data_IF_986114239223
#
_entry.id   IF_986114239223
#
_cell.length_a   1.000
_cell.length_b   1.000
_cell.length_c   1.000
_cell.angle_alpha   90.00
_cell.angle_beta   90.00
_cell.angle_gamma   90.00
#
_symmetry.space_group_name_H-M   'P 1'
#
loop_
_entity.id
_entity.type
_entity.pdbx_description
1 polymer ?
#
# COMPACT_ATOMS: atom_id res chain seq x y z
N UNK A 1 -14.81 11.97 -81.44
CA UNK A 1 -15.44 11.48 -80.39
C UNK A 1 -14.75 10.46 -79.43
N UNK A 2 -13.25 9.45 -80.24
CA UNK A 2 -12.49 9.10 -79.05
C UNK A 2 -11.81 10.05 -78.73
N UNK A 3 -11.11 10.57 -79.38
CA UNK A 3 -9.68 11.75 -78.66
C UNK A 3 -11.04 12.55 -77.11
N UNK A 4 -12.24 12.93 -77.35
CA UNK A 4 -12.51 13.63 -76.28
C UNK A 4 -12.84 12.69 -75.20
N UNK A 5 -13.32 11.44 -75.43
CA UNK A 5 -13.91 10.27 -74.21
C UNK A 5 -12.21 10.01 -73.55
N UNK A 6 -11.22 10.16 -74.26
CA UNK A 6 -10.16 9.71 -73.47
C UNK A 6 -9.69 10.71 -72.88
N UNK A 7 -9.57 12.08 -73.18
CA UNK A 7 -9.57 13.27 -72.44
C UNK A 7 -10.01 13.11 -70.84
N UNK A 8 -11.46 12.80 -71.35
CA UNK A 8 -12.52 12.81 -70.56
C UNK A 8 -12.26 12.49 -69.03
N UNK A 9 -11.86 10.65 -69.35
CA UNK A 9 -11.23 9.44 -68.61
C UNK A 9 -9.55 10.02 -68.15
N UNK A 10 -8.80 10.99 -68.40
CA UNK A 10 -7.50 11.49 -68.47
C UNK A 10 -8.15 12.23 -67.24
N UNK A 11 -8.81 13.19 -67.29
CA UNK A 11 -9.35 14.00 -66.57
C UNK A 11 -10.06 13.37 -65.04
N UNK A 12 -10.67 12.47 -65.02
CA UNK A 12 -11.11 11.79 -64.28
C UNK A 12 -10.47 10.99 -63.39
N UNK A 13 -9.44 9.81 -63.83
CA UNK A 13 -8.34 9.63 -63.44
C UNK A 13 -7.61 10.95 -62.31
N UNK A 14 -7.20 11.85 -63.09
CA UNK A 14 -6.03 12.93 -62.75
C UNK A 14 -6.87 13.46 -61.39
N UNK A 15 -8.17 13.37 -61.22
CA UNK A 15 -9.03 14.34 -59.89
C UNK A 15 -9.25 13.02 -58.63
N UNK A 16 -9.35 11.67 -58.94
CA UNK A 16 -9.18 10.69 -58.28
C UNK A 16 -7.54 10.34 -57.78
N UNK A 17 -6.83 10.82 -58.06
CA UNK A 17 -5.37 10.87 -57.41
C UNK A 17 -5.03 11.70 -56.33
N UNK A 18 -5.76 12.75 -56.31
CA UNK A 18 -5.49 13.98 -55.13
C UNK A 18 -5.65 13.70 -54.01
N UNK A 19 -4.44 13.46 -52.79
CA UNK A 19 -5.05 13.18 -51.36
C UNK A 19 -5.41 14.30 -51.16
N UNK A 20 -6.57 13.46 -51.18
CA UNK A 20 -7.87 14.59 -49.48
C UNK A 20 -6.86 13.86 -48.12
N UNK A 21 -6.44 15.13 -47.33
CA UNK A 21 -5.92 15.14 -46.01
C UNK A 21 -6.67 14.52 -45.55
N UNK A 22 -6.75 13.54 -44.65
CA UNK A 22 -7.22 12.60 -43.38
C UNK A 22 -7.40 13.44 -42.55
N UNK A 23 -8.58 14.50 -41.98
CA UNK A 23 -8.31 14.91 -40.93
C UNK A 23 -8.35 13.51 -39.42
N UNK A 24 -7.69 12.37 -39.79
CA UNK A 24 -7.45 11.96 -38.60
C UNK A 24 -7.29 12.41 -37.36
N UNK A 25 -8.08 12.52 -36.16
CA UNK A 25 -7.91 13.06 -35.11
C UNK A 25 -7.24 12.45 -33.79
N UNK A 26 -5.78 12.28 -34.10
CA UNK A 26 -4.86 11.41 -33.12
C UNK A 26 -5.90 11.34 -31.55
N UNK A 27 -5.65 10.67 -30.81
CA UNK A 27 -5.69 10.56 -29.26
C UNK A 27 -4.35 10.40 -28.30
N UNK A 28 -4.43 11.73 -27.37
CA UNK A 28 -3.38 11.74 -26.92
C UNK A 28 -3.68 10.83 -25.26
N UNK A 29 -3.00 10.32 -25.17
CA UNK A 29 -2.99 9.46 -23.70
C UNK A 29 -1.67 9.90 -22.71
N UNK A 30 -2.11 9.91 -21.67
CA UNK A 30 -1.64 10.03 -20.14
C UNK A 30 -1.44 9.64 -19.35
N UNK A 31 -0.50 8.68 -18.57
CA UNK A 31 -0.65 7.99 -17.79
C UNK A 31 0.48 8.37 -16.48
N UNK A 32 -0.09 7.88 -15.49
CA UNK A 32 1.10 8.26 -14.20
C UNK A 32 1.03 7.22 -13.40
N UNK A 33 2.07 5.65 -13.55
CA UNK A 33 1.92 4.83 -12.69
C UNK A 33 2.10 4.48 -11.72
N UNK A 34 1.20 4.52 -10.45
CA UNK A 34 2.07 4.78 -9.09
C UNK A 34 1.82 2.99 -8.14
N UNK A 35 2.46 3.27 -7.43
CA UNK A 35 2.41 2.11 -6.32
C UNK A 35 1.89 2.41 -4.59
N UNK A 36 0.51 1.54 -4.83
CA UNK A 36 -0.03 1.80 -3.42
C UNK A 36 -0.15 0.51 -2.82
N UNK A 37 -0.40 0.83 -1.77
CA UNK A 37 -0.48 -0.27 -0.50
C UNK A 37 -1.49 0.06 0.26
N UNK A 38 -2.03 -1.35 0.09
CA UNK A 38 -4.00 -1.60 0.96
C UNK A 38 -3.41 -2.18 2.46
N UNK A 39 -3.63 -1.36 3.09
CA UNK A 39 -3.48 -2.02 4.43
C UNK A 39 -4.54 -2.50 5.19
N UNK A 40 -4.35 -3.69 5.83
CA UNK A 40 -5.55 -4.18 6.67
C UNK A 40 -5.54 -4.25 7.82
N UNK A 41 -5.86 -3.79 8.72
CA UNK A 41 -6.15 -3.89 10.63
C UNK A 41 -7.40 -4.88 10.76
N UNK A 42 -6.89 -5.40 12.08
CA UNK A 42 -8.16 -6.40 11.90
C UNK A 42 -7.72 -6.59 13.88
N UNK A 43 -8.73 -6.97 14.52
CA UNK A 43 -8.46 -7.21 16.12
C UNK A 43 -7.38 -8.38 16.26
N UNK A 44 -7.27 -8.98 17.58
CA UNK A 44 -7.22 -9.99 17.79
C UNK A 44 -8.32 -11.56 17.29
N UNK A 45 -9.62 -11.34 17.91
CA UNK A 45 -11.02 -12.38 17.43
C UNK A 45 -11.02 -12.07 15.79
N UNK A 46 -10.12 -11.52 15.18
CA UNK A 46 -10.50 -11.10 13.61
C UNK A 46 -11.57 -10.57 13.05
N UNK A 47 -12.46 -9.67 13.88
CA UNK A 47 -12.98 -8.41 14.05
C UNK A 47 -12.34 -7.82 12.75
N UNK A 48 -12.78 -6.85 11.86
CA UNK A 48 -11.98 -5.52 11.06
C UNK A 48 -11.67 -4.43 12.31
N UNK A 49 -10.52 -3.60 12.07
CA UNK A 49 -10.81 -2.45 12.49
C UNK A 49 -11.43 -1.38 11.61
N UNK A 50 -12.33 -1.45 11.36
CA UNK A 50 -13.55 -0.79 11.11
C UNK A 50 -13.61 0.62 11.11
N UNK A 51 -13.80 2.13 10.83
CA UNK A 51 -13.91 3.01 10.98
C UNK A 51 -12.80 3.55 11.95
N UNK A 52 -11.43 2.79 12.00
CA UNK A 52 -9.76 3.79 12.96
C UNK A 52 -9.71 4.66 11.81
N UNK A 53 -8.99 5.35 12.80
CA UNK A 53 -8.27 6.55 12.64
C UNK A 53 -7.02 5.95 12.35
N UNK A 54 -6.66 6.47 11.21
CA UNK A 54 -5.08 6.30 10.08
C UNK A 54 -4.00 7.54 10.42
N UNK A 55 -2.95 7.17 10.31
CA UNK A 55 -2.35 8.26 10.41
C UNK A 55 -0.40 7.83 9.69
N UNK A 56 -0.37 7.91 8.96
CA UNK A 56 0.60 7.83 7.72
C UNK A 56 1.50 8.79 8.02
N UNK A 57 3.10 7.97 8.30
CA UNK A 57 4.26 9.12 8.93
C UNK A 57 5.12 9.08 7.43
N UNK A 58 5.93 10.09 7.22
CA UNK A 58 7.04 9.62 6.09
C UNK A 58 8.12 9.48 6.27
N UNK A 59 8.94 9.00 5.98
CA UNK A 59 10.99 8.66 6.47
C UNK A 59 11.42 9.95 7.50
N UNK A 60 11.22 10.87 6.53
CA UNK A 60 11.61 12.45 7.00
C UNK A 60 11.01 13.07 8.01
N UNK A 61 9.86 12.87 8.12
CA UNK A 61 8.90 13.50 9.36
C UNK A 61 8.06 12.57 10.55
N UNK A 62 8.99 11.80 11.34
CA UNK A 62 7.99 10.70 11.94
C UNK A 62 6.80 11.35 13.67
N UNK A 63 7.38 12.19 13.14
CA UNK A 63 6.26 13.37 14.32
C UNK A 63 4.66 14.01 13.78
N UNK A 64 5.39 14.12 12.69
CA UNK A 64 3.85 14.97 12.19
C UNK A 64 3.51 14.05 10.82
N UNK A 65 2.27 13.46 11.33
CA UNK A 65 1.26 12.62 10.32
C UNK A 65 1.52 13.28 8.53
N UNK A 66 2.25 12.63 7.32
CA UNK A 66 2.17 12.94 6.34
C UNK A 66 0.70 12.73 5.68
N UNK A 67 0.02 12.06 5.92
CA UNK A 67 -1.74 11.75 5.69
C UNK A 67 -2.63 10.96 7.22
N UNK A 68 -3.52 11.49 6.82
CA UNK A 68 -4.66 10.84 7.82
C UNK A 68 -6.09 10.63 7.30
N UNK A 69 -6.41 9.64 7.82
CA UNK A 69 -8.25 9.21 7.24
C UNK A 69 -8.58 8.28 7.99
N UNK A 70 -9.48 7.64 7.75
CA UNK A 70 -10.59 6.74 8.13
C UNK A 70 -10.37 5.31 7.58
N UNK A 71 -10.10 4.45 8.18
CA UNK A 71 -10.42 2.69 7.30
C UNK A 71 -12.08 2.86 6.63
N UNK A 72 -12.03 1.81 5.96
CA UNK A 72 -13.23 1.08 5.65
C UNK A 72 -13.67 0.47 6.68
N UNK A 73 -15.24 -0.16 5.92
CA UNK A 73 -15.86 -1.26 7.01
C UNK A 73 -15.04 -2.68 7.00
N UNK A 74 -14.31 -2.88 6.35
CA UNK A 74 -13.44 -3.91 6.33
C UNK A 74 -12.32 -3.45 7.12
N UNK A 75 -11.99 -2.76 7.05
CA UNK A 75 -10.73 -2.30 8.21
C UNK A 75 -9.56 -1.94 6.84
N UNK A 76 -10.08 -1.45 6.19
CA UNK A 76 -8.72 -1.46 4.93
C UNK A 76 -8.45 0.30 4.77
N UNK A 77 -7.49 0.59 4.79
CA UNK A 77 -7.04 1.82 4.16
C UNK A 77 -5.76 1.93 3.15
N UNK A 78 -6.17 2.52 1.63
CA UNK A 78 -5.31 2.63 1.15
C UNK A 78 -4.53 4.05 0.81
N UNK A 79 -3.30 3.91 0.58
CA UNK A 79 -2.21 4.86 -0.03
C UNK A 79 -1.28 4.87 -0.77
N UNK A 80 -1.20 5.68 -1.19
CA UNK A 80 0.05 6.12 -2.61
C UNK A 80 1.39 6.69 -2.16
N UNK A 81 2.14 6.09 -1.32
CA UNK A 81 3.58 7.03 -0.87
C UNK A 81 3.74 7.69 -1.59
N UNK A 82 4.57 8.65 -1.91
CA UNK A 82 5.59 9.53 -2.63
C UNK A 82 7.01 8.74 -3.02
N UNK A 83 7.21 8.45 -3.88
CA UNK A 83 8.41 7.61 -4.25
C UNK A 83 9.38 8.21 -4.35
N UNK A 84 9.40 9.58 -3.82
CA UNK A 84 10.86 10.39 -3.87
C UNK A 84 11.16 10.23 -2.50
N UNK A 85 10.62 9.63 -1.30
CA UNK A 85 10.97 9.75 -0.24
C UNK A 85 11.56 7.80 0.16
N UNK A 86 12.00 7.79 -0.08
CA UNK A 86 12.60 6.24 0.59
C UNK A 86 12.66 6.00 1.99
N UNK A 87 12.48 5.04 2.42
CA UNK A 87 12.65 4.50 3.88
C UNK A 87 11.63 4.04 4.22
N UNK A 88 11.80 3.93 6.27
CA UNK A 88 10.88 3.69 6.61
C UNK A 88 9.75 4.20 6.88
N UNK A 89 8.36 4.41 6.45
CA UNK A 89 6.94 4.94 6.20
C UNK A 89 6.68 3.91 7.44
N UNK A 90 5.60 4.63 8.52
CA UNK A 90 4.77 3.86 9.80
C UNK A 90 3.72 4.71 9.51
N UNK A 91 2.74 3.28 9.49
CA UNK A 91 1.59 3.31 9.58
C UNK A 91 0.42 3.27 10.52
N UNK A 92 -0.26 3.78 10.85
CA UNK A 92 -0.71 3.84 12.52
C UNK A 92 -2.34 3.66 12.38
N UNK A 93 -2.72 2.25 13.13
CA UNK A 93 -4.09 2.33 12.77
C UNK A 93 -4.77 2.29 14.73
N UNK A 94 -5.88 3.30 14.85
CA UNK A 94 -5.85 3.55 15.96
C UNK A 94 -7.77 3.54 15.97
N UNK A 95 -8.17 3.03 16.98
CA UNK A 95 -9.69 2.72 17.27
C UNK A 95 -10.24 2.71 19.20
N UNK A 96 -10.68 3.34 19.41
CA UNK A 96 -10.93 3.48 20.78
C UNK A 96 -10.09 2.79 22.26
N UNK A 97 -8.91 3.50 21.87
CA UNK A 97 -7.32 3.21 22.91
C UNK A 97 -6.96 1.88 22.30
N UNK A 98 -7.59 1.28 21.54
CA UNK A 98 -7.11 0.13 20.84
C UNK A 98 -6.31 0.55 19.21
N UNK A 99 -5.38 -0.42 19.04
CA UNK A 99 -4.37 0.29 17.66
C UNK A 99 -3.01 -0.66 17.82
N UNK A 100 -2.72 -0.22 16.46
CA UNK A 100 -0.69 -0.57 16.57
C UNK A 100 -0.31 0.41 15.59
N UNK A 101 0.42 -0.08 14.93
CA UNK A 101 1.33 0.62 13.84
C UNK A 101 2.39 -0.58 13.37
N UNK A 102 2.07 -0.05 11.78
CA UNK A 102 3.15 -1.40 11.07
C UNK A 102 4.13 -0.60 10.32
N UNK A 103 5.62 -1.07 9.92
CA UNK A 103 6.70 -0.05 9.62
C UNK A 103 6.90 -0.69 7.80
N UNK A 104 6.55 0.29 6.97
CA UNK A 104 6.99 -0.21 5.93
C UNK A 104 8.45 0.38 5.52
N UNK A 105 9.07 -0.35 4.52
CA UNK A 105 10.04 0.00 3.75
C UNK A 105 9.78 0.04 2.35
N UNK A 106 9.94 1.29 2.03
CA UNK A 106 9.64 2.09 0.45
C UNK A 106 10.47 2.07 0.11
N UNK A 107 11.15 1.40 -1.22
CA UNK A 107 12.10 1.72 -1.91
C UNK A 107 13.40 1.19 -1.57
N UNK A 108 13.40 0.23 -0.44
CA UNK A 108 14.14 -1.03 0.38
C UNK A 108 14.18 -2.27 -0.66
N UNK A 109 14.84 -3.04 -0.44
CA UNK A 109 14.49 -4.64 -0.59
C UNK A 109 13.35 -4.82 0.04
N UNK A 110 12.15 -5.63 -0.62
CA UNK A 110 10.89 -5.66 -0.55
C UNK A 110 10.86 -6.84 0.82
N UNK A 111 11.16 -6.15 2.02
CA UNK A 111 10.32 -7.46 2.90
C UNK A 111 9.11 -7.16 4.07
N UNK A 112 8.62 -8.04 2.91
CA UNK A 112 7.26 -8.30 3.86
C UNK A 112 7.55 -8.97 5.08
N UNK A 113 7.28 -7.90 6.22
CA UNK A 113 7.81 -7.65 7.45
C UNK A 113 6.67 -7.32 8.20
N UNK A 114 6.07 -8.81 8.86
CA UNK A 114 4.29 -9.42 9.70
C UNK A 114 4.26 -8.43 10.55
N UNK A 115 2.88 -7.91 10.81
CA UNK A 115 2.24 -7.60 11.68
C UNK A 115 2.73 -7.92 13.66
N UNK A 116 2.21 -6.91 14.06
CA UNK A 116 2.52 -6.75 15.49
C UNK A 116 2.21 -7.82 16.20
N UNK A 117 1.18 -8.90 16.00
CA UNK A 117 1.10 -10.67 16.66
C UNK A 117 2.36 -11.21 16.61
N UNK A 118 2.32 -11.53 18.26
CA UNK A 118 2.83 -12.55 18.86
C UNK A 118 2.83 -13.89 18.21
N UNK A 119 3.54 -14.75 18.02
CA UNK A 119 3.40 -16.23 17.67
C UNK A 119 3.32 -16.99 18.79
N UNK A 120 2.14 -17.76 18.66
CA UNK A 120 2.07 -19.14 19.53
C UNK A 120 3.17 -19.63 20.22
N UNK A 121 4.49 -19.84 19.46
CA UNK A 121 5.82 -20.35 20.08
C UNK A 121 6.12 -19.13 21.43
N UNK A 122 6.22 -17.78 20.87
CA UNK A 122 7.04 -16.74 21.65
C UNK A 122 5.85 -16.44 22.57
N UNK A 123 4.58 -16.46 22.29
CA UNK A 123 3.39 -16.70 23.92
C UNK A 123 4.16 -17.61 24.88
N UNK A 124 4.18 -19.38 23.95
CA UNK A 124 4.56 -20.16 25.09
C UNK A 124 5.94 -19.95 25.86
N UNK A 125 7.18 -19.45 25.03
CA UNK A 125 8.11 -19.18 25.60
C UNK A 125 8.19 -18.24 26.81
N UNK A 126 7.13 -16.89 26.87
CA UNK A 126 7.29 -16.03 27.45
C UNK A 126 6.10 -16.30 28.74
N UNK A 127 5.19 -17.04 29.22
CA UNK A 127 5.02 -18.13 29.75
C UNK A 127 5.69 -18.87 30.34
N UNK A 128 6.70 -19.58 29.63
CA UNK A 128 7.60 -20.50 30.50
C UNK A 128 8.81 -19.68 31.53
N UNK A 129 9.14 -18.67 31.10
CA UNK A 129 10.32 -17.65 31.46
C UNK A 129 9.50 -16.85 32.83
N UNK A 130 8.00 -16.89 32.90
CA UNK A 130 7.45 -15.86 33.99
C UNK A 130 7.27 -17.06 35.27
N UNK A 131 6.63 -18.50 34.39
CA UNK A 131 6.76 -19.34 35.66
C UNK A 131 8.24 -19.66 36.54
N UNK A 132 9.01 -19.89 35.31
CA UNK A 132 10.31 -20.26 35.94
C UNK A 132 10.77 -19.15 36.96
N UNK A 133 10.90 -17.66 36.68
CA UNK A 133 11.08 -16.72 37.36
C UNK A 133 10.38 -17.29 38.79
N UNK A 134 9.19 -17.34 38.82
CA UNK A 134 8.25 -17.42 40.16
C UNK A 134 9.05 -18.50 40.77
N UNK A 135 9.34 -19.24 40.45
CA UNK A 135 9.77 -21.04 40.79
C UNK A 135 11.31 -20.51 41.65
N UNK A 136 11.69 -19.90 40.99
CA UNK A 136 13.44 -19.35 41.14
C UNK A 136 12.82 -18.24 42.50
N UNK A 137 12.60 -17.44 42.13
CA UNK A 137 11.82 -16.42 43.50
C UNK A 137 11.30 -17.35 45.10
N UNK A 138 10.18 -17.91 44.95
CA UNK A 138 9.84 -19.19 45.99
C UNK A 138 11.44 -19.45 46.41
N UNK A 139 11.95 -20.56 45.68
CA UNK A 139 13.08 -21.52 46.30
C UNK A 139 14.49 -19.91 46.79
N UNK A 140 14.19 -19.24 46.28
CA UNK A 140 15.36 -17.99 46.77
C UNK A 140 15.15 -17.61 48.41
N UNK A 141 13.69 -17.31 48.82
CA UNK A 141 13.05 -17.03 49.70
C UNK A 141 12.68 -18.84 50.86
N UNK A 142 12.79 -19.61 50.27
CA UNK A 142 12.44 -20.89 51.02
C UNK A 142 14.29 -21.19 51.74
N UNK A 143 15.35 -20.88 50.83
CA UNK A 143 16.54 -20.50 51.49
C UNK A 143 16.73 -20.14 52.51
N UNK A 144 16.08 -19.07 53.10
CA UNK A 144 16.27 -18.38 54.02
C UNK A 144 16.11 -18.64 55.76
N UNK A 145 15.88 -19.85 55.53
CA UNK A 145 15.18 -20.83 56.67
C UNK A 145 16.27 -21.91 57.55
N UNK A 146 17.35 -21.33 57.09
CA UNK A 146 18.42 -22.27 57.71
C UNK A 146 19.84 -21.22 58.35
#
# INVERSE_FOLDING_TARGET
MKRLTLILILALHLVSISPLTALAHGVEFKYEANLSYLITGSFVDGSPLSEAQVSIYAPDDPKNPWVTGTSDEQGQYLFTPDLTKPGIWTVQFRQAGHGGNIKLDIGGQMNSSSGTAYSTTQILLMVIAVLWGLVGTALYFKRERR
#
